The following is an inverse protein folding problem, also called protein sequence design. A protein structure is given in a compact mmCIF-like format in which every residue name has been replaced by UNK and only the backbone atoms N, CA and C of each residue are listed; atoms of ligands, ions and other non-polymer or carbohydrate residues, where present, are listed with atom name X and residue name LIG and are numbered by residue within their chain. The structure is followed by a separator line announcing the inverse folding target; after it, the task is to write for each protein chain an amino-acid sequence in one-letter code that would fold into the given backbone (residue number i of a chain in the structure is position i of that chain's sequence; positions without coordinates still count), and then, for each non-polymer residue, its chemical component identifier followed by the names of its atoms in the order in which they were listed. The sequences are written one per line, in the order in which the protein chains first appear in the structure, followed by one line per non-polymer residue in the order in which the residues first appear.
data_IF_134378734197
#
_entry.id   IF_134378734197
#
_cell.length_a   1.000
_cell.length_b   1.000
_cell.length_c   1.000
_cell.angle_alpha   90.00
_cell.angle_beta   90.00
_cell.angle_gamma   90.00
#
_symmetry.space_group_name_H-M   'P 1'
#
loop_
_entity.id
_entity.type
_entity.pdbx_description
1 polymer ?
#
# COMPACT_ATOMS: atom_id res chain seq x y z
N UNK A 1 13.90 13.49 -0.29
CA UNK A 1 12.75 12.42 0.71
C UNK A 1 11.50 12.79 -0.08
N UNK A 2 10.77 11.80 -0.25
CA UNK A 2 9.74 11.62 -1.60
C UNK A 2 8.40 11.22 -0.60
N UNK A 3 7.52 11.44 -1.32
CA UNK A 3 5.99 11.53 -0.04
C UNK A 3 5.07 10.53 -1.48
N UNK A 4 4.53 10.27 -0.54
CA UNK A 4 2.63 9.48 -0.75
C UNK A 4 1.84 9.69 0.30
N UNK A 5 1.25 10.57 -0.56
CA UNK A 5 -0.15 10.78 -0.11
C UNK A 5 -1.61 10.39 -0.66
N UNK A 6 -2.50 10.23 0.16
CA UNK A 6 -3.61 9.52 0.44
C UNK A 6 -5.01 10.60 -0.17
N UNK A 7 -5.44 10.65 -1.56
CA UNK A 7 -6.48 11.37 -2.00
C UNK A 7 -8.04 10.65 -1.68
N UNK A 8 -8.54 10.54 -0.76
CA UNK A 8 -10.01 10.17 -0.31
C UNK A 8 -10.83 9.93 -1.25
N UNK A 9 -10.98 11.92 -1.80
CA UNK A 9 -12.18 12.16 -2.26
C UNK A 9 -11.77 11.58 -4.00
N UNK A 10 -10.74 11.25 -4.34
CA UNK A 10 -10.23 11.49 -5.81
C UNK A 10 -10.37 9.95 -6.10
N UNK A 11 -10.22 9.16 -5.30
CA UNK A 11 -9.91 7.50 -4.84
C UNK A 11 -7.99 7.17 -5.80
N UNK A 12 -7.28 8.17 -5.33
CA UNK A 12 -6.04 8.10 -5.79
C UNK A 12 -5.24 8.15 -4.86
N UNK A 13 -3.50 7.53 -5.09
CA UNK A 13 -2.84 8.23 -4.31
C UNK A 13 -1.95 8.80 -5.27
N UNK A 14 -1.34 9.68 -4.45
CA UNK A 14 -0.28 10.78 -5.38
C UNK A 14 1.36 10.57 -4.98
N UNK A 15 2.47 10.46 -5.54
CA UNK A 15 3.69 10.34 -5.15
C UNK A 15 4.31 11.51 -5.61
N UNK A 16 4.65 12.26 -4.58
CA UNK A 16 5.86 13.18 -4.98
C UNK A 16 7.15 12.98 -4.70
N UNK A 17 8.11 13.02 -5.70
CA UNK A 17 9.13 13.00 -5.68
C UNK A 17 9.78 14.57 -5.12
N UNK A 18 10.95 14.38 -4.22
CA UNK A 18 11.61 15.33 -3.31
C UNK A 18 12.83 15.92 -4.44
N UNK A 19 13.15 17.02 -4.54
CA UNK A 19 14.43 17.34 -5.24
C UNK A 19 15.26 17.66 -3.97
N UNK A 20 15.27 17.43 -2.95
CA UNK A 20 16.48 17.28 -1.38
C UNK A 20 16.32 18.59 -0.95
N UNK A 21 15.59 19.45 -2.29
CA UNK A 21 16.02 20.86 -1.07
C UNK A 21 14.75 21.38 -0.62
N UNK A 22 14.27 20.75 -0.24
CA UNK A 22 12.26 21.40 0.35
C UNK A 22 11.23 20.80 -0.91
N UNK A 23 11.85 20.99 -1.96
CA UNK A 23 10.89 21.15 -2.94
C UNK A 23 10.39 19.73 -3.50
N UNK A 24 9.12 19.48 -4.28
CA UNK A 24 8.63 18.26 -4.89
C UNK A 24 8.39 18.96 -6.60
N UNK A 25 8.66 17.47 -7.45
CA UNK A 25 8.07 16.98 -8.87
C UNK A 25 6.87 17.72 -8.97
N UNK A 26 5.98 17.75 -10.08
CA UNK A 26 4.81 17.46 -10.09
C UNK A 26 4.33 15.92 -9.79
N UNK A 27 3.01 15.87 -9.03
CA UNK A 27 2.99 14.54 -8.37
C UNK A 27 2.09 13.66 -9.69
N UNK A 28 2.69 12.07 -9.59
CA UNK A 28 2.38 11.10 -10.55
C UNK A 28 0.99 10.60 -9.42
N UNK A 29 -0.27 10.55 -9.96
CA UNK A 29 -1.30 10.18 -9.60
C UNK A 29 -1.28 8.55 -9.58
N UNK A 30 -2.08 7.57 -8.94
CA UNK A 30 -2.70 6.09 -9.34
C UNK A 30 -3.17 6.15 -8.69
N UNK A 31 -4.22 5.32 -9.17
CA UNK A 31 -6.28 4.78 -9.16
C UNK A 31 -6.12 3.60 -8.52
N UNK A 32 -6.45 3.99 -7.62
CA UNK A 32 -6.80 2.63 -6.08
C UNK A 32 -8.22 2.38 -6.01
N UNK A 33 -8.70 1.98 -4.79
CA UNK A 33 -10.24 1.61 -4.21
C UNK A 33 -10.61 2.54 -3.87
N UNK A 34 -11.90 2.46 -3.07
CA UNK A 34 -12.55 3.64 -2.34
C UNK A 34 -11.88 4.01 -1.18
N UNK A 35 -11.80 5.14 -1.91
CA UNK A 35 -11.74 6.54 -0.40
C UNK A 35 -10.43 6.05 0.52
N UNK A 36 -9.02 5.78 -0.28
CA UNK A 36 -7.64 5.58 0.36
C UNK A 36 -7.56 6.45 2.15
N UNK A 37 -6.86 5.86 2.59
CA UNK A 37 -6.85 6.82 4.51
C UNK A 37 -5.77 5.99 4.86
N UNK A 38 -5.33 5.04 4.22
CA UNK A 38 -3.58 4.31 4.87
C UNK A 38 -2.85 4.08 3.29
N UNK A 39 -1.58 4.28 3.48
CA UNK A 39 -0.39 3.61 2.90
C UNK A 39 0.26 3.10 3.94
N UNK A 40 0.82 1.92 3.30
CA UNK A 40 2.64 1.47 3.79
C UNK A 40 2.92 1.45 2.26
N UNK A 41 4.20 1.29 2.62
CA UNK A 41 5.68 1.26 1.84
C UNK A 41 5.80 -0.15 2.26
N UNK A 42 7.14 -0.93 1.55
CA UNK A 42 7.79 -2.14 1.52
C UNK A 42 7.90 -3.15 0.36
N UNK A 43 8.82 -4.23 0.78
CA UNK A 43 8.92 -5.21 -0.49
C UNK A 43 8.14 -6.01 -0.05
N UNK A 44 6.51 -6.53 -1.07
CA UNK A 44 5.68 -7.04 -0.87
C UNK A 44 5.78 -8.37 -1.83
N UNK A 45 6.60 -8.14 -2.65
CA UNK A 45 7.06 -9.08 -3.92
C UNK A 45 7.94 -10.28 -3.75
N UNK A 46 8.69 -9.36 -2.44
CA UNK A 46 10.34 -9.82 -2.66
C UNK A 46 11.03 -9.78 -4.11
N UNK A 47 10.88 -8.61 -4.78
CA UNK A 47 11.71 -8.55 -5.53
C UNK A 47 13.48 -7.35 -5.70
N UNK A 48 13.21 -7.03 -3.79
CA UNK A 48 13.77 -5.88 -3.79
C UNK A 48 13.47 -4.43 -4.59
N UNK A 49 12.47 -4.59 -4.64
CA UNK A 49 11.94 -2.93 -5.17
C UNK A 49 10.96 -2.38 -4.50
N UNK A 50 10.67 -1.41 -4.12
CA UNK A 50 9.71 -0.52 -3.09
C UNK A 50 8.03 -0.76 -3.91
N UNK A 51 7.36 -1.10 -3.08
CA UNK A 51 5.91 -1.29 -3.48
C UNK A 51 5.43 -0.54 -2.67
N UNK A 52 3.94 -0.26 -2.50
CA UNK A 52 3.10 0.57 -1.89
C UNK A 52 1.71 -0.67 -1.43
N UNK A 53 1.35 -0.40 -0.36
CA UNK A 53 -0.02 -0.92 0.21
C UNK A 53 -1.18 -0.08 0.77
N UNK A 54 -2.00 0.16 -0.16
CA UNK A 54 -3.39 0.75 -0.19
C UNK A 54 -4.50 0.72 0.71
N UNK A 55 -5.06 0.85 1.72
CA UNK A 55 -5.98 0.41 2.35
C UNK A 55 -6.87 2.04 2.10
N UNK A 56 -8.53 1.60 2.05
CA UNK A 56 -9.93 2.54 1.83
C UNK A 56 -10.67 2.14 2.53
N UNK A 57 -11.24 3.80 4.00
CA UNK A 57 -12.42 3.38 4.64
C UNK A 57 -13.43 2.47 4.56
N UNK A 58 -13.81 2.63 2.95
CA UNK A 58 -15.09 1.81 2.52
C UNK A 58 -14.89 1.19 1.53
N UNK A 59 -13.41 0.71 1.22
CA UNK A 59 -12.53 -0.47 0.88
C UNK A 59 -13.16 -1.47 1.56
N UNK A 60 -13.42 -2.82 0.32
CA UNK A 60 -13.45 -4.53 0.86
C UNK A 60 -11.90 -4.83 0.78
N UNK A 61 -10.97 -4.20 -0.23
CA UNK A 61 -9.62 -4.78 -0.61
C UNK A 61 -8.67 -3.80 0.32
N UNK A 62 -7.43 -4.62 -0.08
CA UNK A 62 -6.10 -3.74 0.22
C UNK A 62 -5.60 -3.95 -1.52
N UNK A 63 -5.14 -2.64 -1.84
CA UNK A 63 -4.64 -2.68 -3.35
C UNK A 63 -2.80 -2.43 -3.02
N UNK A 64 -2.27 -3.91 -3.68
CA UNK A 64 -0.58 -3.19 -3.58
C UNK A 64 -0.51 -2.89 -4.85
N UNK A 65 0.53 -1.87 -5.28
CA UNK A 65 0.96 -1.35 -6.40
C UNK A 65 2.26 -1.70 -6.54
N UNK A 66 2.40 -2.79 -7.20
CA UNK A 66 3.93 -2.97 -7.31
C UNK A 66 5.02 -1.94 -8.01
N UNK A 67 6.49 -2.00 -7.57
CA UNK A 67 7.50 -0.91 -8.01
C UNK A 67 8.12 -1.63 -9.24
N UNK A 68 8.55 -0.99 -9.83
CA UNK A 68 9.63 -1.33 -11.18
C UNK A 68 10.83 -0.74 -10.64
N UNK A 69 11.44 -0.24 -9.40
CA UNK A 69 12.13 0.38 -8.64
C UNK A 69 13.15 1.70 -9.33
N UNK A 70 12.45 2.42 -10.20
CA UNK A 70 12.11 4.12 -10.60
C UNK A 70 11.28 4.60 -10.59
N UNK A 71 10.97 4.06 -8.68
CA UNK A 71 9.60 4.84 -8.83
C UNK A 71 8.44 5.33 -9.31
N UNK A 72 8.33 4.36 -9.92
CA UNK A 72 6.91 4.03 -11.05
C UNK A 72 6.60 2.39 -10.24
N UNK A 73 5.14 2.46 -10.79
CA UNK A 73 3.86 1.56 -10.32
C UNK A 73 3.30 0.59 -10.92
N UNK A 74 3.73 -0.41 -12.10
CA UNK A 74 3.01 -0.33 -13.52
C UNK A 74 2.13 -1.22 -12.96
N UNK A 75 1.74 -2.21 -11.87
CA UNK A 75 0.91 -3.61 -11.65
C UNK A 75 0.44 -2.79 -10.33
N UNK A 76 -0.59 -3.22 -10.36
CA UNK A 76 -1.95 -3.37 -9.30
C UNK A 76 -2.46 -4.54 -9.33
N UNK A 77 -2.42 -5.21 -7.75
CA UNK A 77 -3.17 -6.10 -7.63
C UNK A 77 -4.38 -5.65 -6.10
N UNK A 78 -4.82 -6.65 -6.18
CA UNK A 78 -6.14 -6.51 -4.61
C UNK A 78 -6.56 -7.76 -4.48
N UNK A 79 -6.45 -7.71 -2.74
CA UNK A 79 -6.21 -8.55 -2.18
C UNK A 79 -7.57 -8.22 -1.27
N UNK A 80 -8.53 -9.09 -1.12
CA UNK A 80 -9.99 -9.29 -0.07
C UNK A 80 -9.18 -8.99 1.57
N UNK A 81 -9.65 -7.80 2.26
CA UNK A 81 -9.55 -7.75 3.63
C UNK A 81 -11.13 -8.03 4.33
N UNK A 82 -11.60 -8.51 3.65
CA UNK A 82 -13.60 -8.21 4.10
C UNK A 82 -13.66 -6.75 4.17
N UNK A 83 -14.55 -6.57 4.55
CA UNK A 83 -15.28 -4.96 5.11
C UNK A 83 -14.42 -3.72 5.68
N UNK A 84 -14.11 -2.78 5.15
CA UNK A 84 -13.54 -1.40 6.46
C UNK A 84 -12.27 -1.75 6.65
N UNK A 85 -11.25 -1.64 5.86
CA UNK A 85 -10.12 -2.30 6.53
C UNK A 85 -9.50 -1.00 7.76
N UNK A 86 -9.21 -1.26 8.84
CA UNK A 86 -8.53 -0.40 9.56
C UNK A 86 -6.97 -0.04 9.40
N UNK A 87 -6.53 -0.05 10.52
CA UNK A 87 -5.12 -0.21 10.44
C UNK A 87 -4.31 -1.05 10.42
N UNK A 88 -3.56 -0.67 9.13
CA UNK A 88 -2.61 -2.60 9.01
C UNK A 88 -0.93 -1.78 9.32
N UNK A 89 -0.14 -3.22 9.61
CA UNK A 89 1.29 -3.26 9.63
C UNK A 89 2.10 -4.18 9.03
N UNK A 90 3.26 -3.90 8.26
CA UNK A 90 3.88 -4.65 7.74
C UNK A 90 5.33 -4.84 8.53
N UNK A 91 5.84 -6.31 8.61
CA UNK A 91 6.45 -6.82 9.57
C UNK A 91 6.75 -8.52 8.72
N UNK A 92 7.74 -9.15 8.97
CA UNK A 92 7.96 -10.67 9.18
C UNK A 92 7.37 -11.05 10.32
N UNK A 93 6.27 -11.60 9.60
CA UNK A 93 5.36 -12.17 10.90
C UNK A 93 5.40 -13.89 10.97
N UNK A 94 5.59 -14.73 9.69
CA UNK A 94 6.12 -15.91 9.65
C UNK A 94 7.65 -16.38 9.54
N UNK A 95 8.23 -15.25 10.29
CA UNK A 95 9.45 -15.41 10.34
C UNK A 95 10.27 -16.06 9.16
N UNK A 96 9.89 -15.67 7.83
CA UNK A 96 10.71 -16.23 6.62
C UNK A 96 11.72 -15.28 5.72
N UNK A 97 11.60 -14.38 6.28
CA UNK A 97 12.54 -12.96 5.78
C UNK A 97 11.74 -12.14 4.48
N UNK A 98 10.28 -12.06 4.52
CA UNK A 98 9.56 -11.75 3.45
C UNK A 98 9.09 -10.26 4.40
N UNK A 99 8.54 -9.39 3.97
CA UNK A 99 7.38 -8.54 4.58
C UNK A 99 5.99 -9.16 4.26
N UNK A 100 5.28 -9.07 5.54
CA UNK A 100 4.01 -9.62 5.35
C UNK A 100 3.21 -8.47 5.62
N UNK A 101 1.77 -8.41 5.90
CA UNK A 101 1.30 -7.28 6.05
C UNK A 101 -0.10 -8.02 6.92
N UNK A 102 -0.38 -7.95 7.89
CA UNK A 102 -1.23 -7.79 9.11
C UNK A 102 -2.42 -6.48 9.19
N UNK A 103 -3.38 -6.32 8.37
CA UNK A 103 -4.86 -5.47 8.78
C UNK A 103 -6.04 -6.15 9.39
N UNK A 104 -6.16 -4.96 10.50
CA UNK A 104 -7.35 -5.40 11.06
C UNK A 104 -8.41 -4.98 10.39
N UNK A 105 -9.48 -5.46 10.90
CA UNK A 105 -11.06 -5.05 10.43
C UNK A 105 -11.91 -4.39 11.29
N UNK A 106 -11.87 -3.12 11.17
CA UNK A 106 -12.93 -2.31 12.29
C UNK A 106 -14.58 -2.46 12.31
N UNK A 107 -14.93 -3.52 11.49
CA UNK A 107 -16.26 -4.32 11.41
C UNK A 107 -16.79 -5.44 11.94
N UNK A 108 -15.49 -6.34 11.76
CA UNK A 108 -15.49 -7.87 12.64
C UNK A 108 -14.58 -8.48 13.64
N UNK A 109 -13.97 -7.00 13.90
CA UNK A 109 -12.88 -7.80 14.98
C UNK A 109 -12.36 -8.86 14.44
N UNK A 110 -11.87 -9.06 13.11
CA UNK A 110 -10.93 -10.13 12.47
C UNK A 110 -9.72 -9.58 12.49
N UNK A 111 -8.32 -9.86 12.46
CA UNK A 111 -7.11 -9.34 12.11
C UNK A 111 -6.65 -10.55 10.70
N UNK A 112 -6.36 -9.77 9.36
CA UNK A 112 -6.05 -10.43 8.48
C UNK A 112 -4.54 -10.55 8.52
N UNK A 113 -3.81 -11.52 7.99
CA UNK A 113 -2.97 -11.40 7.93
C UNK A 113 -2.02 -11.92 6.19
N UNK A 114 -1.81 -11.09 5.46
CA UNK A 114 -1.29 -11.64 4.04
C UNK A 114 0.16 -12.01 4.15
N UNK A 115 0.64 -13.47 3.87
CA UNK A 115 1.70 -14.04 3.98
C UNK A 115 2.17 -13.28 2.58
N UNK A 116 3.79 -12.99 2.44
CA UNK A 116 4.46 -12.54 1.22
C UNK A 116 4.92 -13.78 1.18
N UNK A 117 4.43 -14.97 0.17
CA UNK A 117 4.42 -16.19 -0.57
C UNK A 117 5.41 -16.07 -1.58
N UNK A 118 6.54 -17.20 -1.68
CA UNK A 118 6.72 -17.39 -2.88
C UNK A 118 6.08 -17.78 -4.16
N UNK A 119 5.13 -17.64 -4.87
CA UNK A 119 4.80 -17.77 -6.07
C UNK A 119 5.52 -19.30 -6.76
#
# INVERSE_FOLDING_TARGET
MDLVVTNLGDHTISILFGWGNGDFQAQIKYEVDREPNHVMSGDFNNDNKMDLAVLGRLSNHMDVLFGDGNMTFPIRKRYGTSSSPGPAVAYDFNKDRKIDIAVLNKLSNLLYIFLNECS
#
